data_IF_599464755151
#
_entry.id   IF_599464755151
#
_cell.length_a   1.000
_cell.length_b   1.000
_cell.length_c   1.000
_cell.angle_alpha   90.00
_cell.angle_beta   90.00
_cell.angle_gamma   90.00
#
_symmetry.space_group_name_H-M   'P 1'
#
loop_
_entity.id
_entity.type
_entity.pdbx_description
1 polymer ?
#
# COMPACT_ATOMS: atom_id res chain seq x y z
N UNK A 1 -37.06 -5.86 10.77
CA UNK A 1 -36.60 -5.39 9.92
C UNK A 1 -35.25 -4.30 10.88
N UNK A 2 -34.10 -5.18 10.91
CA UNK A 2 -33.00 -4.80 11.46
C UNK A 2 -31.86 -4.07 10.43
N UNK A 3 -31.85 -3.11 10.53
CA UNK A 3 -30.46 -1.85 9.86
C UNK A 3 -29.31 -1.99 11.16
N UNK A 4 -28.29 -2.53 11.27
CA UNK A 4 -27.21 -2.16 11.45
C UNK A 4 -25.90 -2.88 10.55
N UNK A 5 -25.59 -1.44 9.57
CA UNK A 5 -24.34 -1.55 8.85
C UNK A 5 -23.61 -1.32 9.68
N UNK A 6 -22.53 -2.52 9.74
CA UNK A 6 -21.15 -2.44 10.28
C UNK A 6 -20.54 -1.67 9.55
N UNK A 7 -20.32 -0.06 9.76
CA UNK A 7 -19.36 0.90 9.27
C UNK A 7 -18.08 0.38 10.07
N UNK A 8 -17.31 -0.88 9.62
CA UNK A 8 -15.98 -0.40 10.18
C UNK A 8 -15.34 0.55 10.45
N UNK A 9 -15.28 0.97 11.23
CA UNK A 9 -14.56 2.18 11.66
C UNK A 9 -13.03 2.48 11.17
N UNK A 10 -12.06 2.64 10.32
CA UNK A 10 -11.04 2.19 10.05
C UNK A 10 -9.79 2.63 10.87
N UNK A 11 -9.35 1.68 12.08
CA UNK A 11 -8.22 1.61 12.83
C UNK A 11 -7.16 2.21 11.75
N UNK A 12 -6.48 3.12 11.74
CA UNK A 12 -5.56 3.51 11.74
C UNK A 12 -4.24 2.58 12.14
N UNK A 13 -3.47 2.22 11.47
CA UNK A 13 -2.40 0.62 11.93
C UNK A 13 -3.05 -0.64 11.87
N UNK A 14 -3.54 -1.05 11.22
CA UNK A 14 -4.14 -2.21 11.00
C UNK A 14 -4.30 -2.72 9.55
N UNK A 15 -3.09 -3.71 8.97
CA UNK A 15 -3.16 -3.65 7.86
C UNK A 15 -3.56 -4.85 7.37
N UNK A 16 -5.09 -4.53 6.95
CA UNK A 16 -6.13 -5.34 6.20
C UNK A 16 -6.01 -6.73 5.21
N UNK A 17 -4.87 -6.78 4.57
CA UNK A 17 -4.25 -7.97 3.44
C UNK A 17 -3.44 -9.32 4.09
N UNK A 18 -2.57 -7.93 4.79
CA UNK A 18 -1.35 -9.33 4.53
C UNK A 18 -1.15 -9.70 6.39
N UNK A 19 -0.66 -10.56 7.02
CA UNK A 19 -0.57 -10.95 8.81
C UNK A 19 1.51 -10.09 8.67
N UNK A 20 1.89 -10.51 7.70
CA UNK A 20 3.28 -9.98 7.58
C UNK A 20 3.61 -8.43 8.20
N UNK A 21 4.45 -8.31 8.79
CA UNK A 21 4.52 -6.69 9.66
C UNK A 21 6.18 -6.20 8.73
N UNK A 22 5.55 -5.27 8.08
CA UNK A 22 6.18 -4.25 7.33
C UNK A 22 7.59 -3.90 8.36
N UNK A 23 8.66 -4.27 7.78
CA UNK A 23 10.17 -3.51 8.19
C UNK A 23 10.40 -2.26 7.55
N UNK A 24 11.08 -1.72 8.08
CA UNK A 24 11.68 -0.86 7.50
C UNK A 24 13.33 -0.84 6.54
N UNK A 25 13.37 -0.73 5.29
CA UNK A 25 14.07 -0.75 4.09
C UNK A 25 14.02 0.42 3.55
N UNK A 26 15.97 0.81 3.73
CA UNK A 26 15.91 1.81 2.62
C UNK A 26 16.05 1.60 1.08
N UNK A 27 16.25 2.22 -0.05
CA UNK A 27 16.19 2.07 -1.00
C UNK A 27 16.68 3.44 -1.93
N UNK A 28 17.55 3.71 -2.81
CA UNK A 28 18.51 4.40 -3.57
C UNK A 28 17.43 4.43 -4.45
N UNK A 29 16.98 5.68 -5.07
CA UNK A 29 16.14 6.01 -6.33
C UNK A 29 16.59 6.85 -7.01
N UNK A 30 16.42 7.06 -8.13
CA UNK A 30 16.74 8.62 -8.82
C UNK A 30 15.44 9.37 -8.59
N UNK A 31 15.31 10.71 -8.83
CA UNK A 31 14.17 11.62 -8.30
C UNK A 31 12.44 11.32 -9.59
N UNK A 32 13.23 11.10 -10.75
CA UNK A 32 12.36 10.86 -11.96
C UNK A 32 11.62 9.07 -11.36
N UNK A 33 12.78 8.33 -11.40
CA UNK A 33 11.93 7.40 -10.70
C UNK A 33 10.90 7.12 -9.82
N UNK A 34 11.77 7.99 -8.70
CA UNK A 34 10.39 8.24 -7.43
C UNK A 34 9.16 8.76 -7.79
N UNK A 35 9.37 9.61 -8.57
CA UNK A 35 7.72 10.67 -9.11
C UNK A 35 7.13 9.39 -9.88
N UNK A 36 7.59 8.72 -10.51
CA UNK A 36 7.10 8.16 -10.97
C UNK A 36 6.29 6.71 -10.39
N UNK A 37 7.08 5.96 -9.68
CA UNK A 37 6.12 5.43 -8.67
C UNK A 37 5.36 6.06 -7.91
N UNK A 38 5.33 7.10 -7.31
CA UNK A 38 4.38 8.42 -6.96
C UNK A 38 2.96 8.33 -7.73
N UNK A 39 3.34 8.94 -8.99
CA UNK A 39 2.28 8.96 -9.79
C UNK A 39 1.14 7.94 -10.42
N UNK A 40 1.78 6.57 -10.41
CA UNK A 40 1.50 5.40 -10.71
C UNK A 40 0.55 4.63 -9.16
N UNK A 41 1.38 5.21 -8.30
CA UNK A 41 1.03 4.74 -6.74
C UNK A 41 -0.70 5.47 -6.45
N UNK A 42 -0.59 6.64 -6.95
CA UNK A 42 -1.75 7.77 -6.59
C UNK A 42 -3.04 7.63 -7.66
N UNK A 43 -2.76 7.16 -9.24
CA UNK A 43 -3.77 6.66 -10.46
C UNK A 43 -4.25 5.45 -10.02
N UNK A 44 -3.95 4.27 -9.00
CA UNK A 44 -4.43 3.38 -8.25
C UNK A 44 -4.55 3.35 -6.90
N UNK A 45 -4.82 4.21 -6.26
CA UNK A 45 -5.01 4.77 -5.22
C UNK A 45 -4.37 3.79 -3.25
N UNK A 46 -3.29 3.78 -4.37
CA UNK A 46 -2.61 2.71 -3.03
C UNK A 46 -1.46 3.72 -2.64
N UNK A 47 -0.03 3.25 -1.76
CA UNK A 47 0.42 4.07 -1.35
C UNK A 47 1.82 3.15 -2.16
N UNK A 48 3.10 4.25 -2.39
CA UNK A 48 4.37 3.97 -3.36
C UNK A 48 4.81 2.48 -2.53
N UNK A 49 5.03 2.40 -1.11
CA UNK A 49 5.44 1.25 -0.57
C UNK A 49 4.55 0.09 -0.71
N UNK A 50 3.34 0.30 -1.07
CA UNK A 50 2.00 -1.30 -1.56
C UNK A 50 2.37 -1.53 -3.09
N UNK A 51 2.63 -0.03 -3.72
CA UNK A 51 2.97 -0.58 -5.21
C UNK A 51 4.57 -1.44 -5.40
N UNK A 52 5.77 -0.79 -4.63
CA UNK A 52 6.53 -1.69 -4.35
C UNK A 52 6.43 -2.96 -4.22
N UNK A 53 5.72 -3.43 -3.21
CA UNK A 53 4.99 -4.90 -2.36
C UNK A 53 4.71 -5.56 -3.90
N UNK A 54 3.81 -5.06 -4.39
CA UNK A 54 3.34 -5.81 -5.63
C UNK A 54 4.54 -6.31 -6.48
N UNK A 55 5.28 -5.19 -7.19
CA UNK A 55 5.84 -5.51 -7.91
C UNK A 55 6.81 -6.54 -7.53
N UNK A 56 7.44 -6.63 -6.08
CA UNK A 56 8.19 -7.40 -5.66
C UNK A 56 8.04 -8.84 -5.46
N UNK A 57 6.01 -8.61 -5.22
CA UNK A 57 5.87 -9.79 -5.59
C UNK A 57 5.53 -11.37 -6.81
N UNK A 58 5.54 -10.20 -7.76
CA UNK A 58 5.06 -10.69 -9.05
C UNK A 58 6.73 -10.92 -9.88
N UNK A 59 7.66 -10.38 -9.70
CA UNK A 59 8.61 -10.86 -10.11
C UNK A 59 9.13 -12.48 -10.33
N UNK A 60 8.84 -13.00 -11.43
CA UNK A 60 9.45 -14.30 -11.82
C UNK A 60 10.24 -14.52 -12.51
#
# INVERSE_FOLDING_TARGET
MNVNSKTRKRLRHVPVHYDELKKKRTINLTDTSWEKINKIADSQSISASELIERWGRNLE
#
